data_IF_710615163386
#
_entry.id   IF_710615163386
#
_cell.length_a   1.000
_cell.length_b   1.000
_cell.length_c   1.000
_cell.angle_alpha   90.00
_cell.angle_beta   90.00
_cell.angle_gamma   90.00
#
_symmetry.space_group_name_H-M   'P 1'
#
loop_
_entity.id
_entity.type
_entity.pdbx_description
1 polymer ?
#
# COMPACT_ATOMS: atom_id res chain seq x y z
N UNK A 1 -44.72 1.97 18.75
CA UNK A 1 -42.58 2.01 18.08
C UNK A 1 -43.11 1.04 17.31
N UNK A 2 -43.91 1.01 15.96
CA UNK A 2 -44.53 -0.17 15.36
C UNK A 2 -43.32 -0.60 15.00
N UNK A 3 -43.39 -2.04 14.34
CA UNK A 3 -42.72 -3.45 13.99
C UNK A 3 -42.03 -2.78 12.65
N UNK A 4 -42.77 -2.09 11.59
CA UNK A 4 -41.91 -0.93 10.58
C UNK A 4 -41.32 -0.32 11.11
N UNK A 5 -41.60 0.74 12.18
CA UNK A 5 -40.48 1.83 12.55
C UNK A 5 -38.86 0.85 12.88
N UNK A 6 -39.03 -0.05 13.93
CA UNK A 6 -38.36 -1.28 13.95
C UNK A 6 -37.08 -1.51 12.70
N UNK A 7 -37.74 -1.74 11.50
CA UNK A 7 -37.38 -2.32 10.86
C UNK A 7 -36.66 -1.06 10.11
N UNK A 8 -37.17 -0.08 10.12
CA UNK A 8 -36.31 1.09 9.09
C UNK A 8 -35.29 1.40 10.18
N UNK A 9 -35.32 1.55 11.24
CA UNK A 9 -34.21 1.41 12.24
C UNK A 9 -33.02 0.92 12.13
N UNK A 10 -33.41 -0.55 11.81
CA UNK A 10 -32.37 -1.30 11.69
C UNK A 10 -31.44 -1.19 10.53
N UNK A 11 -32.48 -1.30 9.22
CA UNK A 11 -31.76 -0.64 7.43
C UNK A 11 -31.19 0.70 7.92
N UNK A 12 -31.47 1.69 8.59
CA UNK A 12 -30.40 2.96 8.84
C UNK A 12 -29.37 2.20 9.33
N UNK A 13 -29.35 1.75 10.09
CA UNK A 13 -28.08 1.05 11.11
C UNK A 13 -27.10 0.24 9.99
N UNK A 14 -27.63 -0.87 9.57
CA UNK A 14 -27.04 -1.84 8.54
C UNK A 14 -26.52 -0.81 7.64
N UNK A 15 -26.55 0.11 6.62
CA UNK A 15 -26.37 0.82 5.79
C UNK A 15 -25.29 2.08 6.16
N UNK A 16 -25.42 2.53 7.58
CA UNK A 16 -24.51 3.12 8.29
C UNK A 16 -22.63 2.32 8.97
N UNK A 17 -23.06 1.52 9.65
CA UNK A 17 -22.07 -0.03 9.99
C UNK A 17 -21.22 0.16 8.60
N UNK A 18 -22.22 -0.34 7.58
CA UNK A 18 -21.21 -0.80 6.12
C UNK A 18 -20.40 0.04 6.17
N UNK A 19 -20.94 2.06 5.98
CA UNK A 19 -20.01 2.95 5.37
C UNK A 19 -19.04 3.13 6.07
N UNK A 20 -19.15 2.26 7.73
CA UNK A 20 -18.06 3.16 8.36
C UNK A 20 -17.18 1.77 8.19
N UNK A 21 -17.76 0.83 8.23
CA UNK A 21 -16.95 -0.68 7.67
C UNK A 21 -16.17 -0.34 6.57
N UNK A 22 -16.65 0.57 5.53
CA UNK A 22 -15.71 0.55 3.85
C UNK A 22 -14.77 1.31 4.39
N UNK A 23 -14.35 2.29 5.16
CA UNK A 23 -13.91 3.45 5.71
C UNK A 23 -12.92 3.02 6.50
N UNK A 24 -13.27 1.99 7.50
CA UNK A 24 -12.06 1.58 8.57
C UNK A 24 -11.33 0.05 7.83
N UNK A 25 -11.77 -0.78 7.23
CA UNK A 25 -11.83 -1.93 6.69
C UNK A 25 -12.20 -1.93 4.92
N UNK A 26 -11.43 -0.92 4.86
CA UNK A 26 -11.71 -1.19 2.64
C UNK A 26 -11.58 -2.67 2.29
N UNK A 27 -12.73 -2.46 1.76
CA UNK A 27 -13.17 -4.12 1.02
C UNK A 27 -12.08 -4.84 0.75
N UNK A 28 -11.71 -6.26 0.80
CA UNK A 28 -11.09 -6.28 -0.29
C UNK A 28 -12.01 -6.55 -1.52
N UNK A 29 -11.12 -5.82 -2.77
CA UNK A 29 -11.66 -5.63 -4.14
C UNK A 29 -12.16 -4.43 -4.59
N UNK A 30 -12.04 -3.19 -3.93
CA UNK A 30 -12.73 -2.56 -4.89
C UNK A 30 -11.08 -1.28 -4.34
N UNK A 31 -10.11 -1.87 -5.65
CA UNK A 31 -8.92 -0.77 -5.97
C UNK A 31 -9.23 0.20 -6.41
N UNK A 32 -9.27 1.32 -5.89
CA UNK A 32 -8.98 3.01 -6.52
C UNK A 32 -7.43 2.62 -7.68
N UNK A 33 -8.10 1.79 -8.44
CA UNK A 33 -7.26 1.91 -9.87
C UNK A 33 -7.63 3.08 -10.92
N UNK A 34 -6.81 4.46 -9.86
CA UNK A 34 -7.00 5.80 -10.90
C UNK A 34 -5.18 5.97 -11.02
N UNK A 35 -4.41 4.76 -11.17
CA UNK A 35 -3.13 4.90 -11.50
C UNK A 35 -3.30 5.95 -12.73
N UNK A 36 -3.61 6.68 -13.22
CA UNK A 36 -4.02 7.80 -14.15
C UNK A 36 -2.33 7.86 -15.18
N UNK A 37 -1.58 7.04 -14.96
CA UNK A 37 0.06 7.07 -15.75
C UNK A 37 0.10 5.50 -16.10
N UNK A 38 0.81 5.10 -17.05
CA UNK A 38 1.14 3.48 -17.02
C UNK A 38 2.78 3.57 -16.25
N UNK A 39 3.22 5.09 -16.16
CA UNK A 39 4.31 5.34 -15.12
C UNK A 39 4.66 4.62 -13.82
N UNK A 40 3.82 3.67 -13.38
CA UNK A 40 3.44 3.66 -12.11
C UNK A 40 2.61 1.90 -11.75
N UNK A 41 2.58 1.61 -13.05
CA UNK A 41 2.15 -0.04 -13.10
C UNK A 41 3.00 -1.15 -12.87
N UNK A 42 2.41 -2.54 -12.19
CA UNK A 42 3.88 -3.55 -11.56
C UNK A 42 4.37 -3.02 -10.21
N UNK A 43 5.38 -4.38 -9.75
CA UNK A 43 5.66 -3.74 -8.36
C UNK A 43 7.20 -2.86 -8.51
N UNK A 44 7.81 -2.48 -9.81
CA UNK A 44 8.62 -1.72 -9.80
C UNK A 44 8.13 -0.41 -10.41
N UNK A 45 6.74 0.07 -10.51
CA UNK A 45 5.85 1.25 -10.74
C UNK A 45 5.35 1.39 -9.30
N UNK A 46 5.32 0.69 -8.56
CA UNK A 46 4.44 1.03 -7.12
C UNK A 46 5.85 1.38 -6.08
N UNK A 47 7.33 0.45 -5.99
CA UNK A 47 8.24 1.59 -5.53
C UNK A 47 8.66 2.76 -6.07
N UNK A 48 7.95 3.08 -7.27
CA UNK A 48 8.96 4.50 -8.15
C UNK A 48 8.00 5.40 -7.11
N UNK A 49 6.53 5.01 -7.41
CA UNK A 49 5.42 5.81 -6.69
C UNK A 49 5.64 6.34 -4.90
N UNK A 50 6.69 5.07 -4.45
CA UNK A 50 6.53 5.40 -3.32
C UNK A 50 7.75 6.02 -3.06
N UNK A 51 9.19 5.94 -4.04
CA UNK A 51 10.21 7.25 -4.20
C UNK A 51 9.71 8.61 -4.24
N UNK A 52 8.80 8.80 -5.58
CA UNK A 52 7.98 10.31 -6.26
C UNK A 52 7.21 10.82 -4.99
N UNK A 53 6.76 9.51 -3.60
CA UNK A 53 6.13 10.44 -2.62
C UNK A 53 7.17 10.57 -1.60
N UNK A 54 8.79 10.19 -1.49
CA UNK A 54 9.23 10.43 -0.17
C UNK A 54 8.97 9.69 0.82
N UNK A 55 8.62 8.64 0.68
CA UNK A 55 9.16 7.21 2.02
C UNK A 55 10.37 6.86 1.82
N UNK A 56 11.07 7.09 1.19
CA UNK A 56 12.49 6.64 1.30
C UNK A 56 13.19 7.92 2.41
N UNK A 57 12.78 9.00 2.60
CA UNK A 57 13.52 9.88 2.96
C UNK A 57 14.08 9.64 4.20
N UNK A 58 13.45 8.27 4.96
CA UNK A 58 14.02 7.85 6.02
C UNK A 58 14.34 6.29 5.52
N UNK A 59 15.58 5.85 6.72
CA UNK A 59 15.84 4.23 6.44
C UNK A 59 14.36 3.35 6.36
N UNK A 60 13.92 2.31 5.61
CA UNK A 60 13.15 1.60 5.51
C UNK A 60 13.42 -0.05 5.20
N UNK A 61 12.47 -0.90 6.62
CA UNK A 61 12.48 -2.25 6.18
C UNK A 61 11.60 -2.61 5.29
N UNK A 62 12.37 -3.65 4.30
CA UNK A 62 11.17 -4.51 3.25
C UNK A 62 10.18 -4.77 3.94
N UNK A 63 9.63 -5.22 5.13
CA UNK A 63 8.32 -5.31 5.63
C UNK A 63 7.92 -3.62 5.50
N UNK A 64 8.64 -2.81 5.93
CA UNK A 64 7.81 -1.56 6.02
C UNK A 64 7.27 -1.37 4.29
N UNK A 65 8.28 -1.57 3.41
CA UNK A 65 7.98 -1.36 1.95
C UNK A 65 6.45 -2.09 1.64
N UNK A 66 6.49 -3.42 2.26
CA UNK A 66 5.61 -4.34 1.35
C UNK A 66 4.39 -3.93 2.28
N UNK A 67 4.21 -3.83 3.55
CA UNK A 67 3.15 -3.08 4.23
C UNK A 67 2.25 -1.79 3.46
N UNK A 68 3.92 -0.75 2.87
CA UNK A 68 2.67 0.31 2.55
C UNK A 68 2.71 0.19 1.07
N UNK A 69 3.45 -0.33 0.10
CA UNK A 69 2.70 -0.79 -1.18
C UNK A 69 1.19 -1.47 -1.12
N UNK A 70 0.91 -2.36 0.07
CA UNK A 70 -0.36 -2.57 0.09
C UNK A 70 -1.18 -2.05 0.45
N UNK A 71 -0.84 -1.19 1.12
CA UNK A 71 -1.51 0.43 1.62
C UNK A 71 -2.27 1.33 0.66
N UNK A 72 -0.87 1.16 -0.57
CA UNK A 72 -1.27 1.86 -2.01
C UNK A 72 -2.10 1.27 -2.98
N UNK A 73 -2.85 -0.22 -2.61
CA UNK A 73 -3.17 -1.34 -3.86
C UNK A 73 -2.05 -2.15 -4.53
N UNK A 74 -0.57 -1.77 -4.34
CA UNK A 74 -0.29 -2.64 -4.53
C UNK A 74 0.13 -4.21 -3.92
N UNK A 75 -0.64 -5.11 -4.44
CA UNK A 75 -0.75 -6.65 -3.71
C UNK A 75 0.37 -7.51 -4.13
N UNK A 76 1.54 -7.40 -3.60
CA UNK A 76 2.86 -8.59 -4.07
C UNK A 76 3.30 -9.36 -2.87
N UNK A 77 4.35 -10.90 -3.07
CA UNK A 77 4.40 -11.69 -2.36
C UNK A 77 5.59 -11.05 -1.77
N UNK A 78 5.80 -10.58 -0.43
CA UNK A 78 6.74 -9.93 0.41
C UNK A 78 8.25 -10.66 -0.27
N UNK A 79 8.57 -11.98 -0.96
CA UNK A 79 9.77 -12.33 -1.50
C UNK A 79 9.87 -11.57 -2.68
N UNK A 80 8.87 -11.33 -3.75
CA UNK A 80 9.12 -10.40 -4.98
C UNK A 80 9.63 -9.04 -4.52
N UNK A 81 8.78 -8.43 -3.74
CA UNK A 81 9.10 -6.68 -3.19
C UNK A 81 10.39 -6.81 -2.65
N UNK A 82 11.17 -7.96 -1.99
CA UNK A 82 12.52 -8.09 -1.39
C UNK A 82 13.46 -8.44 -2.73
N UNK A 83 12.69 -8.79 -3.51
CA UNK A 83 13.78 -9.68 -4.48
C UNK A 83 13.95 -8.16 -5.92
N UNK A 84 13.20 -7.70 -5.67
CA UNK A 84 13.15 -6.26 -6.74
C UNK A 84 13.84 -4.87 -6.00
N UNK A 85 13.24 -4.80 -4.31
CA UNK A 85 14.47 -4.13 -4.13
C UNK A 85 15.71 -4.11 -3.79
N UNK A 86 15.99 -5.67 -3.61
CA UNK A 86 17.67 -5.91 -3.64
C UNK A 86 18.57 -5.96 -4.97
N UNK A 87 17.76 -6.47 -6.05
CA UNK A 87 18.32 -6.47 -7.50
C UNK A 87 18.00 -5.47 -8.57
N UNK A 88 17.15 -4.56 -8.36
CA UNK A 88 17.06 -3.56 -9.01
C UNK A 88 16.82 -2.44 -8.60
N UNK A 89 16.78 -2.04 -7.13
CA UNK A 89 16.78 -0.66 -6.52
C UNK A 89 17.92 -0.29 -5.66
N UNK A 90 18.50 -1.06 -5.29
CA UNK A 90 20.04 -0.93 -4.37
C UNK A 90 21.35 -1.59 -5.59
N UNK A 91 21.04 -2.51 -6.47
CA UNK A 91 22.11 -3.28 -7.07
C UNK A 91 21.97 -2.80 -8.53
N UNK A 92 21.59 -2.81 -9.43
CA UNK A 92 21.31 -2.21 -10.82
C UNK A 92 21.21 -0.75 -10.97
N UNK A 93 20.03 0.02 -10.30
CA UNK A 93 19.64 1.60 -10.37
C UNK A 93 20.49 2.42 -9.54
N UNK A 94 21.33 2.19 -8.52
CA UNK A 94 21.33 2.48 -7.29
C UNK A 94 20.68 3.84 -6.95
N UNK A 95 19.63 3.57 -6.97
CA UNK A 95 18.05 4.32 -6.07
C UNK A 95 18.26 4.56 -5.03
N UNK A 96 18.30 3.61 -4.47
CA UNK A 96 17.98 2.87 -2.87
C UNK A 96 19.63 2.71 -2.04
N UNK A 97 19.75 2.83 -0.88
CA UNK A 97 21.29 2.54 -0.27
C UNK A 97 21.16 1.53 0.90
N UNK A 98 21.60 0.26 0.98
CA UNK A 98 21.68 -0.63 1.81
C UNK A 98 21.93 -0.61 3.34
N UNK A 99 21.73 -0.65 4.75
CA UNK A 99 22.34 -0.41 5.73
C UNK A 99 23.93 -1.09 5.84
N UNK A 100 24.04 -2.10 5.06
CA UNK A 100 25.27 -2.36 5.04
C UNK A 100 26.54 -1.56 4.26
N UNK A 101 25.85 -0.43 3.05
CA UNK A 101 26.49 -0.30 2.23
C UNK A 101 27.32 0.98 3.15
N UNK A 102 26.06 1.88 3.91
CA UNK A 102 26.20 3.13 4.59
C UNK A 102 27.22 2.69 5.88
N UNK A 103 27.50 1.41 6.20
CA UNK A 103 28.47 1.26 7.16
C UNK A 103 29.69 1.34 6.97
N UNK A 104 30.06 0.84 5.42
CA UNK A 104 31.66 0.91 4.94
C UNK A 104 31.60 2.37 4.37
N UNK A 105 31.01 3.75 4.55
CA UNK A 105 31.21 4.68 4.16
C UNK A 105 31.73 5.82 5.26
N UNK A 106 31.75 4.92 6.07
CA UNK A 106 32.69 5.46 7.82
C UNK A 106 34.14 5.01 8.19
#
# INVERSE_FOLDING_TARGET
>A
MDNEEILDKIRSLESRVKKIESMVYPTEGKIKNDFGTKKYEGITGGIRFLIDHGFFNTLKSSKEVHDELKKEGYYYRSQAVDTILRRDLVTRKKILVSKKTLKNQK
#
